data_IF_925103161074
#
_entry.id   IF_925103161074
#
_cell.length_a   1.000
_cell.length_b   1.000
_cell.length_c   1.000
_cell.angle_alpha   90.00
_cell.angle_beta   90.00
_cell.angle_gamma   90.00
#
_symmetry.space_group_name_H-M   'P 1'
#
loop_
_entity.id
_entity.type
_entity.pdbx_description
1 polymer ?
#
# COMPACT_ATOMS: atom_id res chain seq x y z
N UNK A 1 16.43 11.54 -16.39
CA UNK A 1 15.80 12.80 -17.00
C UNK A 1 14.94 13.42 -16.13
N UNK A 2 15.57 14.98 -16.01
CA UNK A 2 15.62 16.28 -14.95
C UNK A 2 14.17 16.97 -15.56
N UNK A 3 14.22 16.76 -17.11
CA UNK A 3 13.71 18.13 -18.17
C UNK A 3 13.30 17.17 -19.44
N UNK A 4 11.81 17.26 -19.73
CA UNK A 4 11.55 16.65 -21.11
C UNK A 4 11.89 17.87 -22.13
N UNK A 5 12.02 18.91 -22.10
CA UNK A 5 12.19 20.10 -23.19
C UNK A 5 13.37 19.26 -24.38
N UNK A 6 13.67 18.26 -23.39
CA UNK A 6 15.40 17.98 -24.49
C UNK A 6 14.61 17.07 -25.45
N UNK A 7 12.94 17.21 -25.50
CA UNK A 7 12.70 15.90 -26.86
C UNK A 7 11.54 16.79 -27.39
N UNK A 8 12.26 17.90 -27.55
CA UNK A 8 11.81 18.81 -28.82
C UNK A 8 10.13 18.58 -29.49
N UNK A 9 9.86 18.41 -30.45
CA UNK A 9 8.02 18.40 -30.36
C UNK A 9 7.80 16.46 -30.50
N UNK A 10 8.94 15.88 -30.23
CA UNK A 10 8.83 14.27 -30.04
C UNK A 10 7.40 13.63 -29.06
N UNK A 11 6.60 13.04 -29.01
CA UNK A 11 5.72 12.28 -27.99
C UNK A 11 6.65 12.03 -27.08
N UNK A 12 6.40 12.38 -25.92
CA UNK A 12 6.97 11.41 -24.40
C UNK A 12 6.45 10.62 -24.01
N UNK A 13 6.40 9.43 -23.48
CA UNK A 13 5.47 8.67 -22.57
C UNK A 13 6.40 8.77 -21.17
N UNK A 14 5.86 9.22 -20.19
CA UNK A 14 5.81 9.05 -19.00
C UNK A 14 5.45 7.56 -17.97
N UNK A 15 6.19 6.53 -17.92
CA UNK A 15 5.81 5.32 -16.80
C UNK A 15 6.65 5.72 -15.42
N UNK A 16 7.23 6.61 -15.04
CA UNK A 16 7.33 6.82 -13.55
C UNK A 16 6.99 6.14 -12.36
N UNK A 17 5.46 5.37 -12.20
CA UNK A 17 4.92 4.56 -11.14
C UNK A 17 4.55 5.29 -10.14
N UNK A 18 4.60 5.09 -9.28
CA UNK A 18 4.01 5.73 -7.94
C UNK A 18 4.93 5.73 -6.57
N UNK A 19 4.70 6.73 -5.64
CA UNK A 19 5.45 6.18 -4.38
C UNK A 19 4.17 6.20 -3.30
N UNK A 20 5.25 5.03 -2.24
CA UNK A 20 4.28 5.20 -0.97
C UNK A 20 3.97 6.30 -0.26
N UNK A 21 2.29 6.05 0.24
CA UNK A 21 1.49 7.29 1.45
C UNK A 21 2.17 7.42 2.13
N UNK A 22 2.94 7.89 2.90
CA UNK A 22 3.37 8.05 3.69
C UNK A 22 2.56 8.83 4.30
N UNK A 23 2.39 8.39 5.90
CA UNK A 23 1.39 8.82 6.89
C UNK A 23 1.75 9.91 8.17
N UNK A 24 2.20 11.26 7.29
CA UNK A 24 2.92 12.07 7.78
C UNK A 24 2.52 13.01 8.88
N UNK A 25 1.29 12.41 8.93
CA UNK A 25 0.33 13.43 10.06
C UNK A 25 -0.25 12.40 11.47
N UNK A 26 0.89 11.05 11.30
CA UNK A 26 0.42 10.52 12.51
C UNK A 26 1.89 10.55 13.41
N UNK A 27 1.76 11.06 14.09
CA UNK A 27 3.23 11.22 15.14
C UNK A 27 3.60 9.46 15.22
N UNK A 28 5.12 9.77 14.94
CA UNK A 28 5.71 8.64 15.28
C UNK A 28 6.09 7.99 13.77
N UNK A 29 5.12 8.33 12.83
CA UNK A 29 5.27 7.98 11.47
C UNK A 29 6.50 7.44 10.92
N UNK A 30 7.65 8.34 10.99
CA UNK A 30 9.10 7.78 11.05
C UNK A 30 9.48 6.47 11.48
N UNK A 31 9.22 5.85 12.10
CA UNK A 31 9.29 4.64 12.67
C UNK A 31 8.71 3.40 11.66
N UNK A 32 7.80 3.97 10.86
CA UNK A 32 7.57 2.60 10.12
C UNK A 32 8.27 2.17 9.25
N UNK A 33 8.49 1.07 8.89
CA UNK A 33 8.69 0.60 7.39
C UNK A 33 7.75 0.58 6.32
N UNK A 34 7.95 1.15 5.26
CA UNK A 34 6.91 1.12 4.47
C UNK A 34 6.91 -0.20 3.77
N UNK A 35 5.89 -0.91 2.90
CA UNK A 35 5.71 -2.01 2.37
C UNK A 35 6.73 -2.32 1.01
N UNK A 36 7.07 -1.47 0.55
CA UNK A 36 8.41 -1.70 -0.74
C UNK A 36 9.57 -2.25 0.24
N UNK A 37 10.00 -1.23 1.35
CA UNK A 37 11.04 -1.57 1.79
C UNK A 37 11.33 -2.88 2.75
N UNK A 38 10.22 -3.29 3.34
CA UNK A 38 10.09 -4.76 3.84
C UNK A 38 10.27 -5.42 2.70
N UNK A 39 9.84 -5.67 1.64
CA UNK A 39 9.80 -6.44 0.44
C UNK A 39 11.22 -6.30 -0.16
N UNK A 40 11.86 -5.24 -0.18
CA UNK A 40 13.43 -5.11 -0.09
C UNK A 40 13.81 -6.02 0.44
N UNK A 41 13.89 -6.68 2.25
CA UNK A 41 14.17 -7.17 2.51
C UNK A 41 15.16 -6.53 4.00
N UNK A 42 14.60 -5.10 4.18
CA UNK A 42 14.35 -4.47 6.00
C UNK A 42 13.70 -5.40 6.45
N UNK A 43 14.72 -6.15 7.57
CA UNK A 43 14.05 -6.67 8.34
C UNK A 43 12.94 -6.17 9.68
N UNK A 44 12.51 -7.28 10.15
CA UNK A 44 11.42 -6.80 11.44
C UNK A 44 11.60 -7.79 12.58
N UNK A 45 10.59 -7.29 13.49
CA UNK A 45 10.79 -8.31 14.55
C UNK A 45 9.86 -9.25 14.64
N UNK A 46 9.23 -10.10 16.02
CA UNK A 46 8.34 -10.90 16.16
C UNK A 46 6.90 -10.44 15.80
N UNK A 47 6.74 -9.49 16.41
CA UNK A 47 5.10 -9.01 16.32
C UNK A 47 5.29 -8.02 15.47
N UNK A 48 4.64 -8.01 14.73
CA UNK A 48 4.60 -6.83 13.32
C UNK A 48 3.10 -6.36 13.23
N UNK A 49 2.89 -5.12 13.61
CA UNK A 49 1.68 -4.23 13.02
C UNK A 49 1.83 -3.77 11.36
N UNK A 50 0.98 -4.61 10.54
CA UNK A 50 0.72 -4.45 9.07
C UNK A 50 -0.50 -3.30 9.48
N UNK A 51 -0.04 -1.90 8.34
CA UNK A 51 -1.08 -0.51 8.52
C UNK A 51 -2.07 -0.55 7.47
N UNK A 52 -2.96 -1.04 6.92
CA UNK A 52 -3.73 -1.17 5.38
C UNK A 52 -4.06 -2.50 5.41
N UNK A 53 -5.27 -3.04 5.33
CA UNK A 53 -5.72 -4.31 4.95
C UNK A 53 -6.07 -4.63 3.73
N UNK A 54 -5.56 -3.92 2.73
CA UNK A 54 -5.31 -3.57 1.37
C UNK A 54 -4.71 -5.25 0.74
N UNK A 55 -4.95 -5.52 -0.50
CA UNK A 55 -4.14 -6.78 -1.16
C UNK A 55 -2.64 -6.99 -0.81
N UNK A 56 -1.73 -5.86 -0.99
CA UNK A 56 -0.50 -5.62 -0.15
C UNK A 56 -0.55 -5.62 1.33
N UNK A 57 -1.50 -5.41 1.95
CA UNK A 57 -1.02 -5.68 3.47
C UNK A 57 -1.63 -6.64 4.07
N UNK A 58 -2.13 -7.32 2.81
CA UNK A 58 -2.64 -8.93 3.61
C UNK A 58 -1.90 -9.64 3.39
N UNK A 59 -1.36 -9.95 1.76
CA UNK A 59 -0.35 -11.05 1.00
C UNK A 59 1.19 -10.72 2.09
N UNK A 60 1.54 -9.56 2.84
CA UNK A 60 2.41 -9.03 3.41
C UNK A 60 2.31 -9.78 5.30
N UNK A 61 1.41 -9.61 5.34
CA UNK A 61 0.77 -10.24 6.78
C UNK A 61 0.72 -11.84 6.83
N UNK A 62 0.03 -12.36 5.75
CA UNK A 62 0.07 -13.75 4.98
C UNK A 62 1.69 -14.34 5.13
N UNK A 63 2.32 -13.83 4.63
CA UNK A 63 4.08 -13.57 4.65
C UNK A 63 4.57 -14.24 5.82
N UNK A 64 4.08 -13.10 6.47
CA UNK A 64 4.80 -12.65 7.87
C UNK A 64 4.23 -13.86 8.42
N UNK A 65 3.40 -14.27 8.38
CA UNK A 65 2.83 -15.72 9.37
C UNK A 65 3.60 -17.24 8.79
N UNK A 66 3.73 -16.82 7.75
CA UNK A 66 4.33 -18.31 7.17
C UNK A 66 5.90 -18.39 7.50
N UNK A 67 6.48 -17.36 7.84
CA UNK A 67 7.51 -17.13 8.20
C UNK A 67 7.91 -17.26 10.10
N UNK A 68 6.92 -17.37 10.52
CA UNK A 68 6.57 -18.06 12.02
C UNK A 68 6.08 -16.74 12.74
N UNK A 69 6.35 -15.38 11.91
CA UNK A 69 6.03 -14.10 13.44
C UNK A 69 4.51 -14.11 13.44
N UNK A 70 4.10 -13.13 14.44
CA UNK A 70 2.90 -12.41 14.31
C UNK A 70 2.51 -11.27 14.04
N UNK A 71 1.65 -11.29 12.88
CA UNK A 71 0.93 -10.37 12.12
C UNK A 71 -0.19 -9.66 13.33
N UNK A 72 -0.20 -8.38 12.99
CA UNK A 72 -1.62 -7.58 13.35
C UNK A 72 -1.67 -6.72 12.53
N UNK A 73 -3.20 -6.74 11.86
CA UNK A 73 -3.71 -6.14 10.61
C UNK A 73 -4.59 -4.71 11.06
N UNK A 74 -3.96 -3.36 10.87
CA UNK A 74 -5.16 -2.24 10.98
C UNK A 74 -5.58 -1.74 10.03
N UNK A 75 -6.80 -2.22 9.65
CA UNK A 75 -7.99 -1.32 8.59
C UNK A 75 -8.50 -0.40 9.18
N UNK A 76 -8.83 0.57 8.31
CA UNK A 76 -9.89 1.33 8.48
C UNK A 76 -11.26 1.55 8.05
N UNK A 77 -10.90 0.55 7.23
CA UNK A 77 -12.29 -0.14 6.62
C UNK A 77 -13.22 -0.77 7.31
N UNK A 78 -14.14 -1.87 6.67
CA UNK A 78 -15.33 -2.58 7.69
C UNK A 78 -14.48 -3.97 6.71
N UNK A 79 -13.92 -4.28 5.94
CA UNK A 79 -13.22 -5.43 5.53
C UNK A 79 -12.21 -5.38 4.79
N UNK A 80 -11.48 -6.68 4.98
CA UNK A 80 -10.43 -6.82 4.23
C UNK A 80 -10.29 -7.02 2.69
N UNK A 81 -9.11 -6.22 2.09
CA UNK A 81 -8.74 -6.43 0.49
C UNK A 81 -10.27 -5.75 -0.13
N UNK A 82 -11.10 -4.83 0.31
CA UNK A 82 -12.20 -4.28 -0.20
C UNK A 82 -11.87 -3.87 -1.43
N UNK A 83 -10.70 -2.88 -2.09
CA UNK A 83 -10.15 -2.57 -2.99
C UNK A 83 -11.30 -3.31 -4.79
N UNK A 84 -11.48 -2.54 -5.04
CA UNK A 84 -11.81 -3.17 -6.84
C UNK A 84 -10.94 -3.93 -7.48
N UNK A 85 -11.63 -4.75 -8.43
CA UNK A 85 -10.64 -5.39 -9.49
C UNK A 85 -9.35 -6.58 -8.76
N UNK A 86 -9.77 -6.90 -7.90
CA UNK A 86 -9.03 -8.27 -7.36
C UNK A 86 -9.49 -9.32 -7.32
N UNK A 87 -9.10 -10.40 -7.60
CA UNK A 87 -9.64 -11.41 -8.04
C UNK A 87 -10.60 -12.28 -6.68
N UNK A 88 -11.49 -12.34 -6.76
CA UNK A 88 -12.74 -12.91 -5.58
C UNK A 88 -11.97 -14.17 -4.91
N UNK A 89 -11.23 -15.10 -5.56
CA UNK A 89 -10.55 -16.15 -5.38
C UNK A 89 -9.01 -15.73 -4.38
N UNK A 90 -8.39 -14.74 -4.47
CA UNK A 90 -7.64 -13.85 -3.50
C UNK A 90 -8.02 -13.14 -2.61
N UNK A 91 -8.85 -12.46 -2.42
CA UNK A 91 -9.47 -11.85 -1.68
C UNK A 91 -10.39 -12.52 -0.33
N UNK A 92 -11.17 -13.30 -0.84
CA UNK A 92 -11.66 -14.41 0.37
C UNK A 92 -10.69 -15.47 0.64
N UNK A 93 -9.47 -15.82 -0.46
CA UNK A 93 -8.53 -17.06 0.21
C UNK A 93 -7.53 -16.25 1.90
N UNK A 94 -7.46 -14.87 1.35
CA UNK A 94 -6.44 -13.98 2.50
C UNK A 94 -7.82 -14.17 3.69
N UNK A 95 -8.88 -13.57 3.20
CA UNK A 95 -9.49 -13.32 4.29
C UNK A 95 -10.04 -14.63 5.56
N UNK A 96 -10.14 -15.48 4.83
CA UNK A 96 -10.37 -17.30 5.37
C UNK A 96 -9.40 -17.81 6.24
N UNK A 97 -8.54 -17.51 5.69
CA UNK A 97 -7.24 -17.99 6.18
C UNK A 97 -6.91 -17.10 7.38
N UNK A 98 -7.01 -15.72 7.46
CA UNK A 98 -6.87 -14.72 8.89
C UNK A 98 -7.57 -15.42 9.80
N UNK A 99 -9.12 -15.89 9.09
CA UNK A 99 -10.06 -15.91 10.26
C UNK A 99 -9.51 -17.46 11.11
N UNK A 100 -9.22 -18.55 9.81
CA UNK A 100 -8.78 -20.14 10.26
C UNK A 100 -7.49 -20.00 11.34
N UNK A 101 -6.31 -19.22 11.12
CA UNK A 101 -5.42 -19.02 11.98
C UNK A 101 -5.59 -18.08 13.03
N UNK A 102 -6.67 -17.20 13.39
CA UNK A 102 -6.89 -16.72 14.19
C UNK A 102 -5.82 -15.59 14.39
N UNK A 103 -5.72 -14.92 13.15
CA UNK A 103 -4.51 -13.16 13.17
C UNK A 103 -5.27 -12.35 13.55
N UNK A 104 -4.89 -11.73 14.80
CA UNK A 104 -5.83 -10.67 15.01
C UNK A 104 -5.62 -9.58 13.45
N UNK A 105 -7.30 -8.95 13.83
CA UNK A 105 -7.33 -8.14 12.66
C UNK A 105 -8.64 -7.21 13.42
N UNK A 106 -7.87 -5.88 13.24
CA UNK A 106 -8.78 -4.37 13.92
C UNK A 106 -9.14 -3.79 12.55
N UNK A 107 -10.60 -4.10 12.24
CA UNK A 107 -11.41 -3.41 10.70
C UNK A 107 -11.62 -1.84 11.93
N UNK A 108 -12.41 -1.38 10.61
CA UNK A 108 -12.70 -0.06 11.11
C UNK A 108 -12.06 0.74 12.10
N UNK A 109 -10.90 0.59 12.20
CA UNK A 109 -9.72 0.78 12.96
C UNK A 109 -8.70 1.90 12.80
N UNK A 110 -8.19 3.28 12.79
CA UNK A 110 -7.64 4.28 12.42
C UNK A 110 -6.46 4.25 13.16
N UNK A 111 -5.05 4.25 12.58
CA UNK A 111 -3.52 4.65 13.67
C UNK A 111 -3.68 6.37 13.61
N UNK A 112 -3.97 6.06 15.36
CA UNK A 112 -3.14 7.16 15.55
C UNK A 112 -1.63 8.23 16.03
N UNK A 113 -1.16 7.31 16.30
CA UNK A 113 0.15 6.84 17.01
C UNK A 113 0.83 5.97 17.05
N UNK A 114 2.47 5.97 16.47
CA UNK A 114 3.61 4.78 16.61
C UNK A 114 4.50 5.45 17.36
N UNK A 115 4.33 4.36 18.49
CA UNK A 115 5.56 4.30 19.83
C UNK A 115 6.65 3.75 19.45
N UNK A 116 7.73 3.44 20.52
CA UNK A 116 8.59 2.18 21.00
C UNK A 116 7.63 1.57 21.29
N UNK A 117 7.73 0.15 20.44
CA UNK A 117 7.34 -1.20 20.62
C UNK A 117 5.65 -1.35 21.08
N UNK A 118 5.08 -0.15 20.81
CA UNK A 118 3.45 -0.10 20.55
C UNK A 118 2.98 0.76 19.45
N UNK A 119 1.65 0.63 19.11
CA UNK A 119 0.96 1.81 18.42
C UNK A 119 -0.58 1.85 19.12
N UNK A 120 -0.92 3.31 18.87
CA UNK A 120 -1.97 3.62 18.95
C UNK A 120 -2.99 3.42 18.05
N UNK A 121 -4.59 3.04 18.42
CA UNK A 121 -5.24 3.01 17.22
C UNK A 121 -6.90 3.75 17.58
N UNK A 122 -7.46 4.05 17.01
CA UNK A 122 -8.79 4.16 17.61
C UNK A 122 -9.91 3.94 16.70
N UNK A 123 -10.49 2.71 17.53
CA UNK A 123 -11.73 1.49 17.08
C UNK A 123 -12.82 2.49 16.32
N UNK A 124 -14.11 2.04 16.05
CA UNK A 124 -14.88 2.42 15.31
C UNK A 124 -15.82 2.94 16.59
N UNK A 125 -15.76 2.92 17.73
CA UNK A 125 -16.49 3.46 19.18
C UNK A 125 -16.14 4.30 19.62
N UNK A 126 -15.26 5.09 18.72
CA UNK A 126 -14.22 6.54 19.29
C UNK A 126 -13.11 6.19 20.38
N UNK A 127 -12.86 4.77 20.57
CA UNK A 127 -12.08 4.73 21.77
C UNK A 127 -10.49 4.59 21.42
N UNK A 128 -9.79 4.59 22.21
CA UNK A 128 -7.99 4.35 21.22
C UNK A 128 -8.09 3.21 21.92
N UNK A 129 -7.31 2.34 21.16
CA UNK A 129 -6.49 1.23 21.18
C UNK A 129 -5.06 1.46 21.50
N UNK A 130 -4.34 0.28 22.90
CA UNK A 130 -3.12 0.44 22.54
C UNK A 130 -2.57 -0.98 22.19
N UNK A 131 -1.66 -1.30 21.15
CA UNK A 131 -1.33 -2.52 20.18
C UNK A 131 0.17 -2.61 20.34
N UNK A 132 0.59 -3.76 21.03
CA UNK A 132 1.81 -3.78 21.51
C UNK A 132 2.35 -4.93 19.67
N UNK A 133 4.01 -4.15 19.38
CA UNK A 133 4.12 -4.87 18.69
C UNK A 133 6.16 -4.45 18.16
N UNK A 134 6.81 -4.97 17.64
CA UNK A 134 8.09 -4.60 17.82
C UNK A 134 8.50 -4.16 16.63
N UNK A 135 7.39 -4.25 15.47
CA UNK A 135 7.87 -3.49 14.25
C UNK A 135 6.43 -3.15 13.84
N UNK A 136 6.23 -1.67 12.80
CA UNK A 136 5.40 -1.17 11.98
C UNK A 136 5.51 -1.04 10.81
N UNK A 137 4.58 -2.21 9.66
CA UNK A 137 4.24 -1.71 8.81
C UNK A 137 3.45 -0.91 7.81
N UNK A 138 3.87 -0.17 7.28
CA UNK A 138 3.17 0.54 6.37
C UNK A 138 2.68 0.04 4.79
N UNK A 139 1.51 0.11 4.81
CA UNK A 139 0.69 -0.13 3.80
C UNK A 139 -0.60 0.54 3.50
N UNK A 140 -0.26 1.81 3.90
CA UNK A 140 -1.89 2.66 3.10
C UNK A 140 -1.85 2.88 1.66
N UNK A 141 -1.26 2.10 0.96
CA UNK A 141 -1.10 2.41 -0.54
C UNK A 141 -0.10 2.92 -0.78
N UNK A 142 -0.53 3.93 -2.58
CA UNK A 142 0.25 4.23 -3.49
C UNK A 142 -0.14 5.90 -3.42
N UNK A 143 0.37 7.07 -4.04
CA UNK A 143 0.42 8.10 -4.75
C UNK A 143 1.16 8.42 -6.22
N UNK A 144 0.52 8.69 -6.93
CA UNK A 144 1.18 8.82 -8.71
C UNK A 144 2.48 9.73 -8.31
N UNK A 145 3.48 9.34 -9.03
CA UNK A 145 4.44 10.29 -8.93
C UNK A 145 4.84 10.60 -10.49
N UNK A 146 4.05 11.67 -11.68
CA UNK A 146 4.88 11.78 -12.56
C UNK A 146 6.04 12.75 -12.83
N UNK A 147 6.97 12.66 -13.48
CA UNK A 147 8.12 13.55 -13.67
C UNK A 147 7.38 14.56 -14.15
N UNK A 148 5.98 14.76 -15.20
CA UNK A 148 5.46 16.14 -15.61
C UNK A 148 4.10 15.87 -15.86
N UNK A 149 3.45 17.08 -15.75
CA UNK A 149 2.10 17.44 -16.33
C UNK A 149 1.96 16.44 -17.71
N UNK A 150 0.59 16.11 -17.53
CA UNK A 150 -0.12 15.65 -18.85
C UNK A 150 -0.02 16.80 -19.91
N UNK A 151 -0.03 17.02 -21.10
CA UNK A 151 0.09 17.72 -22.51
C UNK A 151 0.03 17.14 -23.81
N UNK A 152 -0.45 18.34 -24.65
CA UNK A 152 -0.46 17.61 -26.18
C UNK A 152 0.73 16.51 -26.69
N UNK A 153 1.64 16.85 -25.95
CA UNK A 153 3.06 16.05 -26.49
C UNK A 153 3.36 15.12 -25.35
N UNK A 154 2.76 14.91 -23.98
CA UNK A 154 3.29 14.23 -22.30
C UNK A 154 1.92 13.55 -22.58
N UNK A 155 2.58 11.97 -22.50
CA UNK A 155 1.30 10.79 -22.19
C UNK A 155 2.07 10.50 -20.96
N UNK A 156 0.33 10.48 -19.83
CA UNK A 156 1.36 9.70 -18.89
C UNK A 156 0.39 8.25 -18.63
N UNK A 157 1.21 6.67 -18.29
CA UNK A 157 1.12 5.63 -18.24
C UNK A 157 1.02 5.19 -17.13
N UNK A 158 0.66 3.93 -16.87
CA UNK A 158 0.65 3.30 -15.45
C UNK A 158 0.07 3.95 -14.12
N UNK A 159 0.95 3.57 -13.05
CA UNK A 159 0.61 4.22 -12.05
C UNK A 159 1.32 5.56 -11.77
N UNK A 160 1.76 6.49 -12.31
CA UNK A 160 2.30 7.78 -12.56
C UNK A 160 0.93 8.65 -13.10
N UNK A 161 -0.20 7.69 -13.96
CA UNK A 161 -1.44 8.46 -13.80
C UNK A 161 -2.10 8.10 -12.48
N UNK A 162 -2.50 6.74 -12.90
CA UNK A 162 -3.30 6.64 -11.33
C UNK A 162 -2.82 4.92 -11.16
N UNK A 163 -2.92 4.98 -9.78
CA UNK A 163 -2.61 3.42 -9.33
C UNK A 163 -3.67 2.56 -9.50
N UNK A 164 -3.11 1.57 -9.90
CA UNK A 164 -4.11 0.31 -10.38
C UNK A 164 -3.06 -0.86 -10.31
N UNK A 165 -3.77 -1.88 -11.14
CA UNK A 165 -3.61 -3.55 -11.49
C UNK A 165 -2.63 -3.00 -12.50
N UNK A 166 -2.26 -4.84 -13.01
CA UNK A 166 -1.42 -4.99 -13.98
C UNK A 166 -2.09 -4.87 -15.21
N UNK A 167 -3.40 -4.99 -15.24
CA UNK A 167 -4.60 -5.08 -16.49
C UNK A 167 -4.88 -3.44 -17.16
N UNK A 168 -4.93 -2.51 -15.94
CA UNK A 168 -5.07 -0.90 -15.67
C UNK A 168 -4.10 -0.26 -16.67
N UNK A 169 -2.31 -0.67 -16.10
CA UNK A 169 -1.10 -0.39 -16.46
C UNK A 169 -1.09 -0.65 -18.15
N UNK A 170 -1.08 -2.17 -18.42
CA UNK A 170 -1.44 -2.52 -19.74
C UNK A 170 -2.30 -1.70 -20.79
N UNK A 171 -3.35 -1.51 -20.40
CA UNK A 171 -4.68 -0.94 -21.26
C UNK A 171 -4.15 0.40 -21.56
N UNK A 172 -3.73 0.22 -20.33
CA UNK A 172 -3.58 2.25 -20.06
C UNK A 172 -2.36 2.63 -21.68
N UNK A 173 -1.14 2.09 -21.59
CA UNK A 173 -0.27 2.43 -22.47
C UNK A 173 -0.78 1.96 -23.75
N UNK A 174 -1.65 0.44 -23.73
CA UNK A 174 -2.22 0.27 -25.12
C UNK A 174 -2.67 1.51 -25.51
N UNK A 175 -3.32 1.78 -25.16
CA UNK A 175 -4.62 3.23 -25.32
C UNK A 175 -3.41 4.33 -25.87
N UNK A 176 -3.12 4.97 -25.25
CA UNK A 176 -1.66 5.71 -25.65
C UNK A 176 -0.95 5.24 -27.02
N UNK A 177 -0.64 4.19 -26.97
CA UNK A 177 0.51 3.77 -28.45
C UNK A 177 -0.06 3.99 -29.22
N UNK A 178 -1.66 3.73 -29.48
CA UNK A 178 -2.24 3.21 -30.79
C UNK A 178 -3.06 5.06 -30.97
N UNK A 179 -2.65 6.08 -30.22
CA UNK A 179 -3.07 7.16 -30.61
C UNK A 179 -1.98 8.56 -31.21
N UNK A 180 -0.67 7.80 -30.75
CA UNK A 180 0.79 8.71 -31.58
C UNK A 180 1.19 8.21 -32.70
#
# INVERSE_FOLDING_TARGET
IKDISAFGSDPVIIATGATPRLLRKVPGYEKMIEGCDYLNGTEVGDTVAVIGGGLTGCEIAYELALQGKNPIIVEMKDDLVSQTGVCLANSSYLREWFALHKTPVYLETVLKEVRDGSIVCTGKDGKDINIDCDSVISCAGYIPAPLAEKSGKVHLVGDCLAVGNLRSVVWRAYDVAMKI
#
